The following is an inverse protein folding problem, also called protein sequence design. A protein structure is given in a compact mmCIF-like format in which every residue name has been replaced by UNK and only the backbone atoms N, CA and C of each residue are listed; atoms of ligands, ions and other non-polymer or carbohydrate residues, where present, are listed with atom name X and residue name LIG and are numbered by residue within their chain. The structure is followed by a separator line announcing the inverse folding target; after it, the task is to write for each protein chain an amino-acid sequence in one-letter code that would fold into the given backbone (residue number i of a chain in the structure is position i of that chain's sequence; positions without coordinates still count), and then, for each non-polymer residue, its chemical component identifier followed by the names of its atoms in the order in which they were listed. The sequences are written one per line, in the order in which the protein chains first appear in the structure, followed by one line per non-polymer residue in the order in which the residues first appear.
data_IF_686388305595
#
_entry.id   IF_686388305595
#
_cell.length_a   1.000
_cell.length_b   1.000
_cell.length_c   1.000
_cell.angle_alpha   90.00
_cell.angle_beta   90.00
_cell.angle_gamma   90.00
#
_symmetry.space_group_name_H-M   'P 1'
#
loop_
_entity.id
_entity.type
_entity.pdbx_description
1 polymer ?
#
# COMPACT_ATOMS: atom_id res chain seq x y z
N UNK A 1 15.62 -12.03 -4.84
CA UNK A 1 16.94 -11.47 -5.81
C UNK A 1 16.94 -9.87 -5.82
N UNK A 2 18.28 -9.47 -5.06
CA UNK A 2 18.19 -8.41 -5.05
C UNK A 2 19.17 -7.71 -6.03
N UNK A 3 18.37 -6.94 -7.14
CA UNK A 3 19.40 -6.15 -7.68
C UNK A 3 19.46 -4.69 -8.13
N UNK A 4 20.85 -4.12 -8.21
CA UNK A 4 20.99 -2.69 -8.48
C UNK A 4 20.23 -1.99 -9.94
N UNK A 5 19.72 -2.77 -10.64
CA UNK A 5 18.94 -2.52 -11.73
C UNK A 5 18.06 -3.61 -12.53
N UNK A 6 17.10 -2.96 -13.02
CA UNK A 6 16.36 -4.17 -14.00
C UNK A 6 17.43 -5.30 -14.97
N UNK A 7 18.23 -4.37 -15.89
CA UNK A 7 18.85 -4.97 -16.20
C UNK A 7 20.14 -6.13 -15.76
N UNK A 8 20.35 -5.83 -15.00
CA UNK A 8 21.05 -6.77 -13.69
C UNK A 8 20.60 -7.96 -13.63
N UNK A 9 19.11 -7.71 -12.96
CA UNK A 9 18.15 -8.79 -12.48
C UNK A 9 17.63 -9.90 -13.44
N UNK A 10 17.53 -9.15 -14.76
CA UNK A 10 16.95 -9.91 -16.09
C UNK A 10 18.45 -10.54 -16.38
N UNK A 11 19.37 -9.94 -16.51
CA UNK A 11 20.86 -10.75 -16.98
C UNK A 11 20.83 -12.19 -16.06
N UNK A 12 20.85 -11.81 -14.69
CA UNK A 12 20.64 -12.69 -13.21
C UNK A 12 19.34 -14.11 -13.61
N UNK A 13 18.34 -13.41 -14.08
CA UNK A 13 17.35 -14.40 -14.25
C UNK A 13 17.70 -15.43 -15.10
N UNK A 14 18.13 -14.76 -16.41
CA UNK A 14 18.55 -15.42 -17.50
C UNK A 14 19.51 -16.58 -17.21
N UNK A 15 20.56 -16.20 -16.63
CA UNK A 15 21.54 -16.78 -16.03
C UNK A 15 20.97 -18.02 -15.05
N UNK A 16 20.19 -18.48 -14.19
CA UNK A 16 19.20 -18.99 -13.86
C UNK A 16 18.62 -19.90 -14.53
N UNK A 17 17.41 -19.68 -15.53
CA UNK A 17 16.71 -20.56 -16.51
C UNK A 17 17.98 -21.01 -17.36
N UNK A 18 18.73 -20.70 -17.54
CA UNK A 18 19.90 -21.30 -18.42
C UNK A 18 20.72 -22.31 -18.16
N UNK A 19 20.84 -22.69 -16.84
CA UNK A 19 21.07 -23.45 -16.01
C UNK A 19 21.09 -24.87 -16.05
N UNK A 20 22.09 -25.66 -17.00
CA UNK A 20 21.72 -27.05 -17.71
C UNK A 20 21.31 -28.27 -16.59
N UNK A 21 20.49 -29.06 -16.50
CA UNK A 21 19.85 -29.96 -15.95
C UNK A 21 18.89 -29.50 -14.87
N UNK A 22 18.72 -28.00 -14.82
CA UNK A 22 17.59 -27.24 -13.45
C UNK A 22 16.14 -27.41 -14.56
N UNK A 23 15.16 -28.22 -14.22
CA UNK A 23 13.89 -27.40 -14.69
C UNK A 23 12.88 -26.80 -14.07
N UNK A 24 13.24 -26.52 -13.29
CA UNK A 24 12.51 -25.42 -12.58
C UNK A 24 13.61 -24.27 -11.42
N UNK A 25 13.02 -22.99 -11.97
CA UNK A 25 13.79 -22.01 -10.73
C UNK A 25 12.66 -20.84 -9.86
N UNK A 26 12.34 -21.35 -8.79
CA UNK A 26 11.97 -20.66 -7.83
C UNK A 26 12.23 -19.41 -7.06
N UNK A 27 11.30 -18.73 -6.99
CA UNK A 27 11.71 -17.47 -6.40
C UNK A 27 10.99 -17.44 -5.59
N UNK A 28 11.99 -17.00 -3.99
CA UNK A 28 10.57 -16.17 -2.89
C UNK A 28 10.62 -14.40 -2.94
N UNK A 29 9.79 -14.62 -2.54
CA UNK A 29 9.94 -13.22 -2.13
C UNK A 29 9.85 -12.20 -3.24
N UNK A 30 9.29 -11.96 -3.87
CA UNK A 30 8.85 -10.72 -5.17
C UNK A 30 7.80 -9.78 -5.01
N UNK A 31 7.76 -8.56 -4.97
CA UNK A 31 6.64 -7.87 -4.99
C UNK A 31 5.87 -8.03 -6.22
N UNK A 32 4.78 -7.03 -5.58
CA UNK A 32 3.41 -7.68 -6.36
C UNK A 32 3.56 -7.03 -7.63
N UNK A 33 4.17 -5.38 -7.13
CA UNK A 33 4.68 -4.77 -8.85
C UNK A 33 5.36 -5.10 -9.51
N UNK A 34 6.46 -5.90 -9.05
CA UNK A 34 8.10 -6.72 -9.53
C UNK A 34 8.27 -6.62 -11.39
N UNK A 35 8.77 -5.94 -11.85
CA UNK A 35 9.54 -5.85 -13.17
C UNK A 35 9.79 -7.32 -13.78
N UNK A 36 9.38 -8.23 -13.28
CA UNK A 36 9.85 -9.73 -13.64
C UNK A 36 8.16 -10.30 -14.08
N UNK A 37 7.21 -9.77 -13.88
CA UNK A 37 5.51 -9.95 -14.54
C UNK A 37 5.98 -9.16 -15.71
N UNK A 38 6.46 -8.29 -16.14
CA UNK A 38 6.46 -7.55 -17.25
C UNK A 38 6.96 -8.67 -18.52
N UNK A 39 8.31 -9.62 -17.82
CA UNK A 39 9.23 -10.36 -18.77
C UNK A 39 8.57 -11.24 -18.85
N UNK A 40 7.50 -12.05 -18.14
CA UNK A 40 6.96 -13.32 -18.15
C UNK A 40 6.22 -13.58 -19.52
N UNK A 41 5.87 -14.68 -20.21
CA UNK A 41 4.99 -14.29 -21.73
C UNK A 41 3.53 -14.65 -21.40
N UNK A 42 3.22 -13.64 -20.51
CA UNK A 42 1.70 -13.21 -20.12
C UNK A 42 1.60 -13.97 -18.43
N UNK A 43 0.47 -14.16 -17.72
CA UNK A 43 -0.24 -14.40 -16.62
C UNK A 43 0.48 -16.12 -16.12
N UNK A 44 0.39 -17.03 -16.90
CA UNK A 44 0.81 -18.35 -17.15
C UNK A 44 2.62 -18.81 -16.65
N UNK A 45 3.37 -17.34 -17.14
CA UNK A 45 4.94 -17.58 -17.19
C UNK A 45 5.28 -17.91 -16.02
N UNK A 46 4.73 -18.17 -14.86
CA UNK A 46 4.97 -18.36 -13.57
C UNK A 46 3.88 -19.34 -13.26
N UNK A 47 4.45 -20.76 -12.69
CA UNK A 47 3.34 -21.46 -11.86
C UNK A 47 3.51 -20.76 -10.07
N UNK A 48 2.45 -21.39 -9.32
CA UNK A 48 2.32 -21.34 -8.03
C UNK A 48 2.97 -19.92 -7.42
N UNK A 49 2.26 -18.68 -8.10
CA UNK A 49 2.77 -17.79 -7.13
C UNK A 49 1.45 -17.37 -6.70
N UNK A 50 1.80 -17.40 -5.10
CA UNK A 50 0.98 -16.94 -3.64
C UNK A 50 1.44 -15.85 -3.18
N UNK A 51 0.04 -15.18 -3.05
CA UNK A 51 0.28 -13.60 -2.27
C UNK A 51 0.87 -14.40 -0.48
N UNK A 52 1.57 -13.43 0.24
CA UNK A 52 1.40 -14.26 1.82
C UNK A 52 2.13 -13.52 2.17
N UNK A 53 0.99 -12.95 3.31
CA UNK A 53 1.28 -11.75 4.42
C UNK A 53 2.99 -11.62 4.80
N UNK A 54 3.28 -11.01 5.31
CA UNK A 54 5.18 -10.41 5.32
C UNK A 54 4.68 -9.56 6.51
N UNK A 55 4.36 -8.40 6.71
CA UNK A 55 4.28 -6.82 7.68
C UNK A 55 2.87 -7.08 7.67
N UNK A 56 2.43 -6.84 9.36
CA UNK A 56 1.41 -5.85 9.87
C UNK A 56 1.86 -4.42 10.44
N UNK A 57 1.61 -3.65 9.47
CA UNK A 57 1.43 -2.42 9.95
C UNK A 57 -0.31 -2.28 11.48
N UNK A 58 0.11 -1.25 12.26
CA UNK A 58 -0.86 -0.91 12.97
C UNK A 58 -0.36 0.68 13.59
N UNK A 59 -1.41 1.72 13.36
CA UNK A 59 -0.97 3.42 13.74
C UNK A 59 -1.32 2.96 14.64
N UNK A 60 -0.42 3.42 15.84
CA UNK A 60 -0.34 3.98 17.55
C UNK A 60 -1.02 5.16 17.45
N UNK A 61 -0.68 6.26 16.81
CA UNK A 61 -0.54 7.57 17.07
C UNK A 61 -0.81 8.07 15.10
N UNK A 62 -2.32 8.30 15.17
CA UNK A 62 -3.04 8.81 13.57
C UNK A 62 -2.50 9.62 13.03
N UNK A 63 -2.33 11.02 13.80
CA UNK A 63 -1.39 11.98 13.55
C UNK A 63 -0.44 12.46 13.18
N UNK A 64 0.43 11.62 13.89
CA UNK A 64 1.79 11.41 14.15
C UNK A 64 2.72 10.59 12.80
N UNK A 65 1.56 9.28 12.84
CA UNK A 65 2.13 8.48 11.81
C UNK A 65 1.60 8.79 10.26
N UNK A 66 0.69 9.23 9.92
CA UNK A 66 0.56 10.16 8.71
C UNK A 66 1.23 10.89 8.34
N UNK A 67 1.75 12.00 9.39
CA UNK A 67 2.61 13.41 9.35
C UNK A 67 4.39 12.70 9.03
N UNK A 68 4.19 11.26 9.12
CA UNK A 68 5.94 10.68 9.33
C UNK A 68 6.09 9.81 7.61
N UNK A 69 5.00 10.30 7.21
CA UNK A 69 5.49 9.50 5.30
C UNK A 69 5.31 10.28 4.86
N UNK A 70 6.33 10.40 3.53
CA UNK A 70 6.01 10.63 2.20
C UNK A 70 4.64 10.36 1.96
N UNK A 71 4.43 11.65 0.75
CA UNK A 71 3.06 11.25 -0.22
C UNK A 71 3.77 11.80 -1.75
N UNK A 72 2.92 11.15 -2.81
CA UNK A 72 2.91 11.62 -3.99
C UNK A 72 1.76 11.85 -4.26
N UNK A 73 0.66 12.01 -3.70
CA UNK A 73 -0.36 12.81 -4.40
C UNK A 73 -0.89 14.02 -3.16
N UNK A 74 -2.17 14.67 -3.75
CA UNK A 74 -2.55 15.98 -2.56
C UNK A 74 -4.29 15.01 -2.23
N UNK A 75 -4.54 15.61 -1.08
CA UNK A 75 -6.07 15.37 -0.55
C UNK A 75 -6.02 16.57 0.50
N UNK A 76 -7.55 16.81 0.80
CA UNK A 76 -8.01 17.83 1.94
C UNK A 76 -9.57 16.63 1.99
N UNK A 77 -9.52 16.08 3.34
CA UNK A 77 -10.54 15.22 3.38
C UNK A 77 -10.91 15.14 4.65
N UNK A 78 -11.94 14.73 5.16
CA UNK A 78 -12.17 14.75 6.56
C UNK A 78 -12.80 13.02 6.87
N UNK A 79 -12.21 12.54 7.67
CA UNK A 79 -12.20 11.23 7.92
C UNK A 79 -13.01 11.02 9.35
N UNK A 80 -13.50 9.92 9.67
CA UNK A 80 -14.16 9.74 11.13
C UNK A 80 -13.72 8.00 11.05
N UNK A 81 -12.66 7.67 12.21
CA UNK A 81 -11.32 6.92 12.41
C UNK A 81 -12.36 6.14 13.46
N UNK A 82 -12.54 4.84 13.32
CA UNK A 82 -13.03 3.98 14.42
C UNK A 82 -11.26 3.11 15.17
N UNK A 83 -11.36 3.13 16.08
CA UNK A 83 -9.76 2.69 17.29
C UNK A 83 -10.22 1.84 18.12
N UNK A 84 -11.09 0.95 18.47
CA UNK A 84 -11.23 -0.20 19.75
C UNK A 84 -10.43 -0.16 20.49
N UNK A 85 -8.96 -0.40 20.30
CA UNK A 85 -8.30 -0.71 20.87
C UNK A 85 -7.26 0.71 21.41
N UNK A 86 -7.50 1.82 20.02
CA UNK A 86 -6.63 2.86 21.40
C UNK A 86 -7.82 4.08 20.59
N UNK A 87 -8.31 4.46 21.57
CA UNK A 87 -9.27 5.21 21.72
C UNK A 87 -9.01 7.20 21.31
N UNK A 88 -7.87 7.11 21.58
CA UNK A 88 -6.93 8.65 21.00
C UNK A 88 -7.03 8.55 19.43
N UNK A 89 -6.65 7.60 18.78
CA UNK A 89 -7.08 7.40 17.40
C UNK A 89 -8.26 7.51 16.92
N UNK A 90 -9.81 7.24 17.78
CA UNK A 90 -10.75 7.23 17.17
C UNK A 90 -11.49 8.84 16.96
N UNK A 91 -12.34 9.35 16.48
CA UNK A 91 -13.20 10.60 16.02
C UNK A 91 -12.68 11.14 14.88
N UNK A 92 -13.29 12.22 14.71
CA UNK A 92 -13.13 13.09 13.29
C UNK A 92 -11.50 13.58 12.95
N UNK A 93 -11.39 13.72 11.92
CA UNK A 93 -10.03 14.28 11.76
C UNK A 93 -9.60 14.44 10.21
N UNK A 94 -9.84 15.83 9.98
CA UNK A 94 -9.22 16.53 8.50
C UNK A 94 -7.50 15.82 8.40
N UNK A 95 -7.59 15.77 6.95
CA UNK A 95 -6.19 14.87 6.73
C UNK A 95 -5.94 15.71 5.02
N UNK A 96 -5.11 16.63 5.53
CA UNK A 96 -4.40 17.48 4.33
C UNK A 96 -3.45 17.20 3.58
N UNK A 97 -3.23 16.76 2.93
CA UNK A 97 -1.88 16.61 2.17
C UNK A 97 -1.51 17.30 0.79
N UNK A 98 -0.58 18.01 1.08
CA UNK A 98 -0.18 18.72 0.34
C UNK A 98 1.80 19.24 0.16
N UNK A 99 2.24 19.35 -1.25
CA UNK A 99 3.97 19.42 -0.99
C UNK A 99 4.57 18.58 -0.62
N UNK A 100 3.46 16.51 -0.47
CA UNK A 100 4.39 15.87 -0.24
C UNK A 100 4.39 15.14 1.47
N UNK A 101 3.69 16.47 2.00
CA UNK A 101 3.53 16.31 3.42
C UNK A 101 1.91 16.23 4.10
N UNK A 102 1.96 15.40 5.10
CA UNK A 102 0.31 15.36 5.43
C UNK A 102 0.22 16.28 6.90
N UNK A 103 -0.72 16.89 7.07
CA UNK A 103 -1.22 17.98 8.19
C UNK A 103 -2.18 17.20 8.55
N UNK A 104 -2.57 16.40 10.02
CA UNK A 104 -3.68 16.14 10.22
C UNK A 104 -4.47 16.75 11.64
N UNK A 105 -5.59 16.97 11.35
CA UNK A 105 -5.96 17.73 12.79
C UNK A 105 -7.09 17.52 13.43
N UNK A 106 -7.42 17.06 14.50
CA UNK A 106 -8.66 16.78 15.03
C UNK A 106 -10.07 17.81 14.44
N UNK A 107 -10.63 17.50 14.09
CA UNK A 107 -12.46 18.50 13.10
C UNK A 107 -13.44 18.36 13.43
N UNK A 108 -14.28 18.68 13.50
CA UNK A 108 -15.90 18.98 13.40
C UNK A 108 -16.43 19.46 12.32
N UNK A 109 -15.96 19.07 11.72
CA UNK A 109 -16.77 18.86 10.21
C UNK A 109 -17.33 17.39 9.69
N UNK A 110 -18.45 17.80 9.45
CA UNK A 110 -19.40 16.38 8.66
C UNK A 110 -17.80 15.19 7.86
N UNK A 111 -17.52 14.29 8.73
CA UNK A 111 -17.15 13.10 8.26
C UNK A 111 -17.54 13.50 6.36
N UNK A 112 -16.37 12.72 5.47
CA UNK A 112 -16.59 12.70 3.89
C UNK A 112 -16.46 10.96 3.98
N UNK A 113 -15.35 10.51 4.71
CA UNK A 113 -15.35 8.97 4.70
C UNK A 113 -15.35 8.35 6.23
N UNK A 114 -16.14 7.32 6.43
CA UNK A 114 -15.72 6.41 7.26
C UNK A 114 -14.66 5.13 7.18
N UNK A 115 -14.14 4.91 8.24
CA UNK A 115 -13.18 3.71 8.04
C UNK A 115 -12.73 3.41 9.74
N UNK A 116 -12.20 2.30 9.82
CA UNK A 116 -11.77 2.02 10.79
C UNK A 116 -9.63 2.31 11.10
N UNK A 117 -9.11 2.20 11.85
CA UNK A 117 -7.43 2.38 11.94
C UNK A 117 -7.32 1.29 11.06
N UNK A 118 -7.65 0.06 11.21
CA UNK A 118 -6.97 -0.96 10.28
C UNK A 118 -7.01 -0.71 8.61
N UNK A 119 -8.23 0.13 8.22
CA UNK A 119 -7.74 0.33 6.67
C UNK A 119 -6.29 1.15 6.30
N UNK A 120 -6.75 2.38 6.98
CA UNK A 120 -5.34 3.17 6.82
C UNK A 120 -4.01 2.32 7.41
N UNK A 121 -4.19 1.73 8.14
CA UNK A 121 -2.91 0.99 8.73
C UNK A 121 -2.47 -0.01 7.09
N UNK A 122 -3.60 -0.27 6.37
CA UNK A 122 -3.10 -1.59 5.34
C UNK A 122 -2.78 -0.39 4.76
N UNK A 123 -3.41 0.89 4.41
CA UNK A 123 -3.05 1.72 3.43
C UNK A 123 -1.57 2.78 3.77
N UNK A 124 -1.28 2.82 4.52
CA UNK A 124 0.26 3.46 5.10
C UNK A 124 1.02 3.01 4.73
N UNK A 125 1.45 2.16 3.80
CA UNK A 125 2.73 1.77 3.23
C UNK A 125 2.04 1.84 1.35
N UNK A 126 0.72 2.05 0.86
CA UNK A 126 0.51 2.61 -0.25
C UNK A 126 0.17 1.08 -0.51
N UNK A 127 -0.47 0.36 0.05
CA UNK A 127 -1.12 -1.07 -0.78
C UNK A 127 -2.07 -1.49 -0.51
N UNK A 128 -2.86 -1.09 0.80
CA UNK A 128 -4.09 -1.16 0.81
C UNK A 128 -5.13 -0.33 0.20
N UNK A 129 -5.77 -0.70 -0.69
CA UNK A 129 -6.69 0.05 -2.08
C UNK A 129 -7.83 0.40 -1.21
N UNK A 130 -7.73 1.67 -0.78
CA UNK A 130 -9.23 2.28 -0.49
C UNK A 130 -10.52 2.25 -0.96
N UNK A 131 -10.31 2.41 -2.62
CA UNK A 131 -11.12 2.46 -3.41
C UNK A 131 -11.63 1.30 -3.56
N UNK A 132 -10.60 0.04 -3.82
CA UNK A 132 -11.20 -1.26 -3.85
C UNK A 132 -11.99 -1.83 -2.54
N UNK A 133 -11.22 -1.10 -1.06
CA UNK A 133 -12.50 -1.28 0.25
C UNK A 133 -13.80 -0.56 0.00
N UNK A 134 -14.16 0.56 -0.30
CA UNK A 134 -15.20 1.21 -0.39
C UNK A 134 -16.07 0.28 -1.75
N UNK A 135 -15.74 -0.04 -2.81
CA UNK A 135 -16.71 -0.79 -3.67
C UNK A 135 -16.87 -1.84 -2.90
N UNK A 136 -16.30 -2.74 -1.79
CA UNK A 136 -16.56 -3.98 -0.89
C UNK A 136 -17.31 -3.71 0.01
N UNK A 137 -17.77 -2.16 0.17
CA UNK A 137 -18.40 -1.94 1.29
C UNK A 137 -17.91 -1.96 2.65
N UNK A 138 -16.53 -2.07 2.78
CA UNK A 138 -15.96 -2.20 3.98
C UNK A 138 -15.39 -0.57 5.00
N UNK A 139 -15.38 0.39 3.65
CA UNK A 139 -15.61 1.73 4.37
C UNK A 139 -16.59 2.70 3.44
N UNK A 140 -16.86 3.09 4.20
CA UNK A 140 -18.49 3.98 3.89
C UNK A 140 -17.48 5.73 3.57
N UNK A 141 -18.18 6.23 2.31
CA UNK A 141 -18.28 7.34 1.24
C UNK A 141 -19.24 8.03 1.72
N UNK A 142 -19.29 9.65 2.18
CA UNK A 142 -20.08 10.24 2.48
C UNK A 142 -20.43 11.36 1.70
N UNK A 143 -19.01 11.48 1.04
CA UNK A 143 -19.19 12.93 0.10
C UNK A 143 -18.42 12.31 -0.80
N UNK A 144 -19.41 12.10 -2.54
CA UNK A 144 -18.77 11.71 -3.88
C UNK A 144 -17.15 12.31 -4.00
N UNK A 145 -16.67 11.24 -4.29
CA UNK A 145 -14.95 11.01 -4.78
C UNK A 145 -14.37 11.12 -3.09
N UNK A 146 -14.42 11.63 -2.17
CA UNK A 146 -13.72 11.38 -1.32
C UNK A 146 -12.72 10.17 -1.23
N UNK A 147 -13.52 8.94 -1.27
CA UNK A 147 -12.31 8.23 -0.66
C UNK A 147 -11.15 7.89 -1.71
N UNK A 148 -11.33 8.69 -3.39
CA UNK A 148 -10.49 8.53 -4.73
C UNK A 148 -9.64 9.74 -4.10
N UNK A 149 -9.92 10.67 -3.54
CA UNK A 149 -9.48 11.75 -3.14
C UNK A 149 -8.02 11.15 -2.16
N UNK A 150 -8.48 10.75 -1.24
CA UNK A 150 -7.62 10.17 -0.27
C UNK A 150 -6.95 8.98 -0.66
N UNK A 151 -7.38 7.79 -0.97
CA UNK A 151 -6.53 7.00 -2.16
C UNK A 151 -5.22 7.84 -2.96
N UNK A 152 -5.75 8.67 -3.61
CA UNK A 152 -4.90 9.05 -4.65
C UNK A 152 -3.77 9.61 -4.08
N UNK A 153 -3.90 10.47 -2.61
CA UNK A 153 -2.71 10.87 -1.54
C UNK A 153 -1.71 9.22 -1.05
N UNK A 154 -2.46 8.70 -0.97
CA UNK A 154 -1.88 7.41 -0.21
C UNK A 154 -1.32 6.34 -0.89
N UNK A 155 -1.33 6.70 -2.36
CA UNK A 155 -0.89 5.31 -3.16
C UNK A 155 0.51 5.58 -3.48
N UNK A 156 1.17 4.92 -3.78
CA UNK A 156 2.42 5.31 -4.27
C UNK A 156 3.06 4.49 -5.61
N UNK A 157 4.13 5.29 -6.83
CA UNK A 157 3.93 4.92 -7.54
C UNK A 157 4.28 3.05 -7.93
N UNK A 158 5.52 3.12 -6.65
CA UNK A 158 6.02 1.68 -6.46
C UNK A 158 5.74 1.45 -5.36
N UNK A 159 5.23 -0.02 -5.40
CA UNK A 159 4.78 -0.55 -4.17
C UNK A 159 5.60 -0.84 -3.21
N UNK A 160 5.55 -0.33 -1.84
CA UNK A 160 6.61 -0.84 -0.91
C UNK A 160 6.61 -2.06 -0.80
N UNK A 161 7.72 -2.55 -0.73
CA UNK A 161 7.93 -4.13 -0.52
C UNK A 161 9.16 -4.38 0.67
N UNK A 162 8.87 -5.15 1.59
CA UNK A 162 10.00 -5.16 2.58
C UNK A 162 11.34 -6.38 2.33
N UNK A 163 12.37 -5.70 3.05
CA UNK A 163 13.67 -6.38 2.59
C UNK A 163 13.35 -7.95 2.70
N UNK A 164 13.56 -8.83 1.47
CA UNK A 164 14.08 -10.20 2.27
C UNK A 164 14.36 -10.67 3.84
N UNK A 165 14.48 -11.05 4.71
CA UNK A 165 14.71 -11.41 5.85
C UNK A 165 14.27 -10.81 7.27
N UNK A 166 12.92 -10.21 7.15
CA UNK A 166 12.42 -10.26 8.38
C UNK A 166 12.06 -12.09 8.83
#
# INVERSE_FOLDING_TARGET
MLAGSAAVRLALLRRLVDFDLMATVTLKTIGADDVLWQWLPGPRGASDAHPYDNLWIRLVDLPRALAARGYEGSCDVVVDVTDELLPANAGTWRVTVAGGEAVVSPSTDAAEVRLGIAHLGSAWLGWGNLSAMHRAGVIAEERPGAVSDLWRAFRLDVAAWPSPGF
#
